data_IF_817940566666
#
_entry.id   IF_817940566666
#
_cell.length_a   1.000
_cell.length_b   1.000
_cell.length_c   1.000
_cell.angle_alpha   90.00
_cell.angle_beta   90.00
_cell.angle_gamma   90.00
#
_symmetry.space_group_name_H-M   'P 1'
#
loop_
_entity.id
_entity.type
_entity.pdbx_description
1 polymer ?
#
# COMPACT_ATOMS: atom_id res chain seq x y z
N UNK A 1 7.47 -33.95 -22.74
CA UNK A 1 7.29 -32.82 -23.29
C UNK A 1 5.49 -32.70 -23.99
N UNK A 2 4.39 -32.46 -23.53
CA UNK A 2 3.43 -32.48 -24.33
C UNK A 2 3.31 -32.02 -25.58
N UNK A 3 3.38 -32.42 -27.09
CA UNK A 3 3.31 -32.39 -28.66
C UNK A 3 2.08 -31.35 -28.61
N UNK A 4 2.75 -30.00 -29.33
CA UNK A 4 1.67 -29.35 -29.31
C UNK A 4 1.09 -29.00 -30.91
N UNK A 5 -0.41 -29.86 -31.24
CA UNK A 5 -0.46 -30.25 -32.42
C UNK A 5 -2.02 -29.59 -32.92
N UNK A 6 -2.38 -28.84 -32.31
CA UNK A 6 -4.08 -28.23 -32.66
C UNK A 6 -3.59 -26.72 -33.25
N UNK A 7 -3.96 -26.32 -34.33
CA UNK A 7 -4.01 -25.11 -34.33
C UNK A 7 -5.43 -23.97 -34.17
N UNK A 8 -4.77 -22.43 -34.08
CA UNK A 8 -5.81 -21.84 -34.19
C UNK A 8 -5.68 -20.69 -35.62
N UNK A 9 -6.71 -20.08 -35.77
CA UNK A 9 -6.89 -19.65 -37.08
C UNK A 9 -7.14 -18.10 -36.28
N UNK A 10 -6.26 -16.88 -36.53
CA UNK A 10 -6.96 -15.81 -36.15
C UNK A 10 -6.73 -14.77 -37.52
N UNK A 11 -8.23 -13.96 -37.54
CA UNK A 11 -8.75 -13.22 -38.79
C UNK A 11 -7.60 -11.63 -37.88
N UNK A 12 -6.63 -11.31 -38.86
CA UNK A 12 -6.31 -10.03 -37.86
C UNK A 12 -5.74 -8.92 -39.33
N UNK A 13 -6.57 -7.37 -39.26
CA UNK A 13 -5.64 -6.82 -40.40
C UNK A 13 -4.32 -6.36 -40.49
N UNK A 14 -3.71 -5.58 -41.04
CA UNK A 14 -2.51 -5.14 -41.70
C UNK A 14 -1.62 -4.81 -40.66
N UNK A 15 -2.25 -3.82 -40.33
CA UNK A 15 -2.17 -2.72 -38.90
C UNK A 15 -1.85 -4.02 -37.46
N UNK A 16 -2.65 -4.92 -37.45
CA UNK A 16 -2.74 -5.87 -36.59
C UNK A 16 -1.09 -6.75 -36.14
N UNK A 17 -1.42 -7.11 -37.66
CA UNK A 17 -0.07 -7.91 -37.91
C UNK A 17 1.31 -7.45 -38.06
N UNK A 18 1.62 -6.26 -38.50
CA UNK A 18 2.38 -5.47 -37.62
C UNK A 18 2.72 -5.36 -36.12
N UNK A 19 1.85 -4.94 -35.66
CA UNK A 19 1.93 -4.94 -34.09
C UNK A 19 2.19 -6.15 -33.87
N UNK A 20 1.64 -7.34 -33.66
CA UNK A 20 2.10 -8.83 -33.36
C UNK A 20 3.36 -9.29 -33.70
N UNK A 21 4.05 -8.89 -34.86
CA UNK A 21 5.51 -9.14 -34.87
C UNK A 21 6.02 -8.37 -34.37
N UNK A 22 6.24 -6.43 -34.46
CA UNK A 22 6.98 -5.70 -33.41
C UNK A 22 7.12 -6.12 -32.15
N UNK A 23 5.60 -6.72 -31.39
CA UNK A 23 5.72 -7.34 -29.86
C UNK A 23 6.59 -8.74 -29.35
N UNK A 24 6.19 -9.31 -30.54
CA UNK A 24 6.68 -10.74 -30.43
C UNK A 24 8.00 -10.74 -30.20
N UNK A 25 8.59 -9.69 -30.97
CA UNK A 25 10.26 -9.51 -31.01
C UNK A 25 11.17 -9.94 -30.09
N UNK A 26 10.64 -9.68 -28.78
CA UNK A 26 10.79 -10.51 -27.03
C UNK A 26 10.95 -11.85 -26.74
N UNK A 27 10.14 -12.53 -28.07
CA UNK A 27 9.79 -13.77 -27.61
C UNK A 27 10.19 -14.80 -28.68
N UNK A 28 10.60 -16.09 -28.36
CA UNK A 28 11.00 -16.84 -29.05
C UNK A 28 9.84 -17.19 -30.61
N UNK A 29 8.87 -17.09 -30.59
CA UNK A 29 7.85 -16.82 -31.35
C UNK A 29 6.56 -15.98 -31.07
N UNK A 30 6.20 -15.81 -32.41
CA UNK A 30 4.63 -15.39 -32.33
C UNK A 30 3.66 -15.98 -31.33
N UNK A 31 3.66 -17.83 -31.80
CA UNK A 31 3.33 -18.56 -30.95
C UNK A 31 3.19 -18.70 -28.96
N UNK A 32 4.89 -17.99 -29.15
CA UNK A 32 5.12 -17.99 -27.63
C UNK A 32 4.33 -17.00 -26.63
N UNK A 33 4.29 -16.34 -27.78
CA UNK A 33 3.90 -14.54 -26.87
C UNK A 33 2.20 -15.15 -27.23
N UNK A 34 1.40 -15.27 -27.98
CA UNK A 34 0.17 -15.72 -27.77
C UNK A 34 0.19 -16.19 -26.79
N UNK A 35 0.47 -17.64 -26.47
CA UNK A 35 0.21 -18.16 -25.36
C UNK A 35 0.72 -17.47 -24.04
N UNK A 36 1.62 -16.81 -23.95
CA UNK A 36 1.97 -16.23 -22.74
C UNK A 36 1.10 -15.00 -22.56
N UNK A 37 0.63 -14.41 -23.41
CA UNK A 37 -0.49 -13.35 -23.49
C UNK A 37 -1.77 -13.87 -22.87
N UNK A 38 -2.22 -15.15 -23.58
CA UNK A 38 -3.34 -15.57 -22.96
C UNK A 38 -3.07 -16.14 -21.34
N UNK A 39 -2.13 -16.74 -21.34
CA UNK A 39 -1.87 -17.16 -19.47
C UNK A 39 -1.83 -16.06 -18.67
N UNK A 40 -1.58 -14.69 -19.40
CA UNK A 40 -1.31 -13.48 -18.58
C UNK A 40 -2.75 -12.41 -18.75
N UNK A 41 -3.52 -12.60 -19.43
CA UNK A 41 -4.90 -12.45 -20.37
C UNK A 41 -5.98 -12.84 -19.47
N UNK A 42 -6.44 -14.07 -19.00
CA UNK A 42 -7.04 -14.86 -18.77
C UNK A 42 -7.05 -14.73 -17.45
N UNK A 43 -5.66 -13.80 -16.65
CA UNK A 43 -5.82 -12.73 -15.58
C UNK A 43 -7.34 -11.76 -15.64
N UNK A 44 -8.34 -11.97 -15.51
CA UNK A 44 -9.63 -10.76 -14.57
C UNK A 44 -8.86 -10.32 -13.69
N UNK A 45 -8.08 -11.71 -12.74
CA UNK A 45 -7.13 -10.99 -11.69
C UNK A 45 -5.56 -9.65 -12.02
N UNK A 46 -5.46 -9.04 -13.39
CA UNK A 46 -4.51 -8.17 -13.39
C UNK A 46 -5.45 -7.05 -13.35
N UNK A 47 -6.26 -6.61 -13.44
CA UNK A 47 -6.85 -5.53 -13.18
C UNK A 47 -7.66 -5.83 -11.85
N UNK A 48 -8.50 -6.84 -11.80
CA UNK A 48 -8.72 -6.90 -9.77
C UNK A 48 -7.61 -6.76 -9.27
N UNK A 49 -6.27 -7.39 -9.52
CA UNK A 49 -5.80 -6.86 -8.77
C UNK A 49 -4.98 -5.73 -8.64
N UNK A 50 -5.19 -4.67 -9.52
CA UNK A 50 -4.69 -3.49 -9.70
C UNK A 50 -5.88 -2.32 -8.72
N UNK A 51 -6.92 -3.24 -9.22
CA UNK A 51 -8.47 -2.41 -8.18
C UNK A 51 -7.88 -2.53 -6.60
N UNK A 52 -7.76 -3.82 -6.39
CA UNK A 52 -7.30 -4.61 -4.75
C UNK A 52 -5.76 -3.38 -4.51
N UNK A 53 -5.06 -3.30 -4.84
CA UNK A 53 -4.03 -2.47 -5.14
C UNK A 53 -4.42 -0.98 -4.41
N UNK A 54 -5.30 -0.52 -5.33
CA UNK A 54 -5.76 1.12 -5.45
C UNK A 54 -6.38 1.00 -4.25
N UNK A 55 -7.19 -0.18 -3.78
CA UNK A 55 -8.12 -0.40 -2.02
C UNK A 55 -7.72 -0.15 -1.27
N UNK A 56 -6.53 -0.78 -1.55
CA UNK A 56 -5.15 -1.00 -0.13
C UNK A 56 -4.53 0.37 0.01
N UNK A 57 -3.91 1.11 -1.00
CA UNK A 57 -3.54 2.02 -0.96
C UNK A 57 -4.16 3.34 -0.12
N UNK A 58 -5.38 3.21 -1.07
CA UNK A 58 -6.84 4.38 -0.15
C UNK A 58 -6.75 3.76 1.61
N UNK A 59 -6.88 2.58 1.61
CA UNK A 59 -6.99 2.11 2.85
C UNK A 59 -5.65 2.66 3.72
N UNK A 60 -4.79 2.54 3.44
CA UNK A 60 -3.59 2.81 4.27
C UNK A 60 -3.63 4.67 4.10
N UNK A 61 -3.91 4.89 3.29
CA UNK A 61 -3.77 6.44 3.40
C UNK A 61 -4.44 7.32 4.21
N UNK A 62 -5.99 6.52 4.39
CA UNK A 62 -6.77 6.88 5.13
C UNK A 62 -6.58 6.77 7.28
N UNK A 63 -5.84 5.63 7.13
CA UNK A 63 -5.37 5.31 8.07
C UNK A 63 -4.19 5.97 8.96
N UNK A 64 -3.39 6.33 7.65
CA UNK A 64 -2.11 7.38 7.79
C UNK A 64 -2.62 8.94 8.71
N UNK A 65 -3.62 8.74 7.96
CA UNK A 65 -4.16 10.27 8.19
C UNK A 65 -5.10 10.48 9.52
N UNK A 66 -5.45 9.51 10.16
CA UNK A 66 -6.09 9.58 11.23
C UNK A 66 -5.38 8.72 12.15
N UNK A 67 -4.17 8.32 12.40
CA UNK A 67 -3.22 8.31 13.29
C UNK A 67 -2.25 9.71 13.52
N UNK A 68 -2.31 10.47 12.28
CA UNK A 68 -1.83 11.72 12.34
C UNK A 68 -2.61 12.73 13.16
N UNK A 69 -4.30 12.71 13.04
CA UNK A 69 -4.87 13.50 13.65
C UNK A 69 -5.12 13.39 14.91
N UNK A 70 -4.73 11.64 15.35
CA UNK A 70 -4.60 11.44 16.61
C UNK A 70 -3.88 11.90 17.50
N UNK A 71 -2.20 11.96 16.70
CA UNK A 71 -1.28 12.51 17.42
C UNK A 71 -1.16 13.73 17.88
N UNK A 72 -1.99 14.28 16.36
CA UNK A 72 -1.88 16.62 16.76
C UNK A 72 -3.05 16.26 17.90
N UNK A 73 -4.06 15.73 17.72
CA UNK A 73 -5.00 15.42 19.42
C UNK A 73 -4.42 15.54 20.65
N UNK A 74 -3.86 14.82 20.75
CA UNK A 74 -2.84 14.47 21.91
C UNK A 74 -1.71 15.13 21.87
N UNK A 75 -1.22 16.17 21.03
CA UNK A 75 -0.26 16.87 21.39
C UNK A 75 -1.16 17.94 22.06
N UNK A 76 -1.94 18.44 21.64
CA UNK A 76 -3.14 19.44 21.85
C UNK A 76 -2.70 19.37 23.25
N UNK A 77 -3.62 18.24 23.88
CA UNK A 77 -3.98 17.89 25.10
C UNK A 77 -2.98 17.64 26.19
N UNK A 78 -1.43 17.29 25.64
CA UNK A 78 -0.61 17.82 26.66
C UNK A 78 -0.04 18.97 26.69
N UNK A 79 -0.65 19.96 25.59
CA UNK A 79 -0.27 21.23 25.70
C UNK A 79 -1.20 22.45 26.60
N UNK A 80 -2.40 21.70 26.75
CA UNK A 80 -3.60 22.04 27.64
C UNK A 80 -2.96 22.03 28.64
N UNK A 81 -3.15 21.04 28.94
CA UNK A 81 -2.68 19.46 30.33
C UNK A 81 -1.49 20.71 31.43
N UNK A 82 -0.04 21.30 30.38
CA UNK A 82 0.68 21.98 30.58
C UNK A 82 0.41 23.28 31.31
N UNK A 83 -0.39 23.90 30.61
CA UNK A 83 -1.12 25.38 30.39
C UNK A 83 -1.74 25.46 31.40
N UNK A 84 -2.61 24.42 32.12
CA UNK A 84 -3.82 24.04 33.37
C UNK A 84 -3.13 24.08 34.48
N UNK A 85 -1.66 23.20 34.66
CA UNK A 85 -0.61 23.30 35.69
C UNK A 85 0.13 24.08 35.69
N UNK A 86 0.48 24.99 34.84
CA UNK A 86 0.88 26.30 35.07
C UNK A 86 0.01 27.31 35.48
N UNK A 87 -1.06 27.60 35.45
CA UNK A 87 -2.46 28.47 35.93
C UNK A 87 -2.65 27.79 37.66
N UNK A 88 -1.88 26.51 38.05
CA UNK A 88 -2.17 26.31 38.84
C UNK A 88 -3.97 25.35 39.12
N UNK A 89 -4.56 24.88 38.12
CA UNK A 89 -5.79 24.48 38.00
C UNK A 89 -5.59 22.71 38.02
N UNK A 90 -4.58 22.41 37.59
CA UNK A 90 -4.24 20.88 37.45
C UNK A 90 -2.75 20.65 39.39
N UNK A 91 -3.05 19.83 39.91
CA UNK A 91 -1.77 19.88 40.53
C UNK A 91 -0.47 19.12 40.24
N UNK A 92 0.30 20.19 40.22
CA UNK A 92 1.81 19.47 39.73
C UNK A 92 2.12 18.29 39.58
N UNK A 93 1.86 17.63 40.63
CA UNK A 93 2.21 16.09 41.08
C UNK A 93 1.58 15.24 40.46
N UNK A 94 -0.08 15.98 40.31
CA UNK A 94 -0.87 14.42 39.96
C UNK A 94 0.06 14.93 37.78
N UNK A 95 -0.08 16.16 37.12
CA UNK A 95 0.43 16.28 36.63
C UNK A 95 1.82 15.04 35.70
N UNK A 96 2.42 15.73 36.71
CA UNK A 96 4.41 15.56 36.28
C UNK A 96 4.29 13.44 36.82
N UNK A 97 3.40 13.17 38.07
CA UNK A 97 3.55 11.77 38.13
C UNK A 97 2.99 11.05 37.58
N UNK A 98 1.66 10.97 36.98
CA UNK A 98 0.38 10.30 36.51
C UNK A 98 -0.22 10.64 35.33
N UNK A 99 0.13 11.74 34.76
CA UNK A 99 -0.94 12.22 33.43
C UNK A 99 0.32 12.15 32.29
N UNK A 100 1.45 13.06 32.77
CA UNK A 100 2.62 13.28 31.58
C UNK A 100 3.26 11.82 31.17
N UNK A 101 3.31 10.63 32.05
CA UNK A 101 3.70 9.22 31.70
C UNK A 101 2.88 8.78 31.14
N UNK A 102 1.81 8.63 31.52
CA UNK A 102 0.86 7.89 30.68
C UNK A 102 0.50 8.52 29.29
N UNK A 103 0.82 9.98 28.59
CA UNK A 103 0.60 10.56 27.73
C UNK A 103 1.67 10.30 26.73
N UNK A 104 3.05 10.35 27.50
CA UNK A 104 4.50 9.90 26.66
C UNK A 104 4.35 8.32 26.29
N UNK A 105 3.61 7.35 27.29
CA UNK A 105 3.57 6.24 26.49
C UNK A 105 2.54 5.93 25.37
N UNK A 106 1.38 6.74 25.77
CA UNK A 106 0.67 6.50 24.58
C UNK A 106 1.12 7.19 24.01
N UNK A 107 1.81 8.55 23.49
CA UNK A 107 2.94 9.10 22.19
C UNK A 107 3.72 8.04 21.69
N UNK A 108 4.24 7.16 22.46
CA UNK A 108 5.45 6.40 22.13
C UNK A 108 4.80 5.11 21.36
N UNK A 109 3.56 4.39 21.54
CA UNK A 109 2.84 3.25 21.08
C UNK A 109 1.99 4.24 19.87
N UNK A 110 1.65 5.27 19.67
CA UNK A 110 1.34 5.69 18.80
C UNK A 110 2.31 5.50 17.33
N UNK A 111 3.66 6.28 17.88
CA UNK A 111 4.41 6.45 16.66
C UNK A 111 5.00 4.72 16.73
N UNK A 112 5.14 3.93 17.46
CA UNK A 112 5.65 2.60 17.38
C UNK A 112 4.60 1.59 16.08
N UNK A 113 3.45 2.02 16.50
CA UNK A 113 2.53 1.72 15.34
C UNK A 113 2.67 2.22 13.96
N UNK A 114 2.46 3.45 13.46
CA UNK A 114 3.45 4.52 12.20
C UNK A 114 4.01 3.78 11.97
N UNK A 115 5.67 3.51 12.60
CA UNK A 115 6.64 2.96 12.48
C UNK A 115 6.76 1.16 11.57
N UNK A 116 5.72 0.76 12.77
CA UNK A 116 5.50 -0.62 11.95
C UNK A 116 4.64 -1.30 10.42
N UNK A 117 3.66 -0.17 10.59
CA UNK A 117 3.32 0.09 9.34
C UNK A 117 4.08 0.58 7.82
N UNK A 118 4.35 1.46 8.08
CA UNK A 118 5.93 1.76 6.85
C UNK A 118 6.67 0.63 6.77
N UNK A 119 6.74 0.49 7.62
CA UNK A 119 8.06 -0.86 7.57
C UNK A 119 7.14 -2.28 6.65
N UNK A 120 5.72 -1.97 7.14
CA UNK A 120 5.19 -2.92 6.49
C UNK A 120 4.91 -2.64 4.99
N UNK A 121 4.83 -1.69 4.38
CA UNK A 121 4.14 -1.23 3.25
C UNK A 121 5.66 -0.96 2.54
N UNK A 122 6.57 -0.34 3.16
CA UNK A 122 7.72 -0.34 2.56
C UNK A 122 8.40 -2.30 1.65
N UNK A 123 7.97 -2.92 2.70
CA UNK A 123 8.21 -4.35 2.18
C UNK A 123 7.54 -5.12 1.34
N UNK A 124 6.34 -4.75 1.61
CA UNK A 124 5.34 -5.14 0.29
C UNK A 124 5.64 -4.37 -0.97
N UNK A 125 6.19 -3.39 -1.09
CA UNK A 125 6.68 -2.47 -1.74
C UNK A 125 7.66 -2.95 -2.75
N UNK A 126 8.75 -3.44 -1.81
CA UNK A 126 9.99 -4.21 -2.08
C UNK A 126 10.44 -5.16 -2.61
N UNK A 127 8.87 -6.37 -2.64
CA UNK A 127 8.89 -7.77 -2.93
C UNK A 127 8.27 -7.25 -4.25
N UNK A 128 8.26 -6.46 -5.40
CA UNK A 128 7.83 -6.46 -6.25
C UNK A 128 8.52 -5.75 -7.22
N UNK A 129 9.81 -6.41 -6.73
CA UNK A 129 11.38 -6.21 -7.84
C UNK A 129 11.87 -7.91 -8.39
#
# INVERSE_FOLDING_TARGET
MNKRTKRLWLRVSDDEMELIKRKSAKYDSVSSMIRTAVMELDDRTAAERLSMIDRLIGFFTAYDNRLSWAGSNLNQLTKRANESSKAGLLPSAFFSEILMPELQKLSADVAALQKSIDAAITKTISMKK
#
